data_IF_584893888046
#
_entry.id   IF_584893888046
#
_cell.length_a   1.000
_cell.length_b   1.000
_cell.length_c   1.000
_cell.angle_alpha   90.00
_cell.angle_beta   90.00
_cell.angle_gamma   90.00
#
_symmetry.space_group_name_H-M   'P 1'
#
loop_
_entity.id
_entity.type
_entity.pdbx_description
1 polymer ?
#
# COMPACT_ATOMS: atom_id res chain seq x y z
N UNK A 1 -6.15 23.10 -18.64
CA UNK A 1 -5.12 21.99 -18.16
C UNK A 1 -3.61 22.23 -19.29
N UNK A 2 -2.59 22.17 -18.33
CA UNK A 2 -1.38 22.27 -19.30
C UNK A 2 -0.87 20.84 -19.50
N UNK A 3 -0.65 20.33 -20.85
CA UNK A 3 -0.74 19.47 -21.74
C UNK A 3 0.67 19.40 -21.37
N UNK A 4 1.15 18.26 -20.23
CA UNK A 4 3.03 17.90 -19.87
C UNK A 4 3.23 17.87 -21.12
N UNK A 5 4.76 17.84 -21.57
CA UNK A 5 5.80 17.79 -22.51
C UNK A 5 6.59 17.01 -22.44
N UNK A 6 6.41 15.85 -21.82
CA UNK A 6 7.02 14.64 -21.40
C UNK A 6 7.09 13.84 -22.93
N UNK A 7 8.16 13.47 -23.25
CA UNK A 7 8.55 12.32 -24.46
C UNK A 7 7.70 10.69 -24.39
N UNK A 8 8.50 10.53 -22.73
CA UNK A 8 7.87 9.35 -22.99
C UNK A 8 6.57 9.29 -22.63
N UNK A 9 5.62 7.79 -22.74
CA UNK A 9 4.31 7.92 -22.97
C UNK A 9 4.27 7.37 -21.82
N UNK A 10 3.12 6.96 -21.46
CA UNK A 10 2.30 6.29 -20.80
C UNK A 10 2.27 4.86 -20.30
N UNK A 11 2.26 4.53 -21.57
CA UNK A 11 2.47 2.64 -21.80
C UNK A 11 4.08 1.91 -21.93
N UNK A 12 4.95 3.00 -21.98
CA UNK A 12 5.97 2.81 -22.01
C UNK A 12 7.02 2.33 -20.34
N UNK A 13 6.32 3.27 -19.33
CA UNK A 13 6.29 3.44 -17.72
C UNK A 13 5.20 2.32 -17.25
N UNK A 14 4.06 2.01 -17.47
CA UNK A 14 3.19 1.95 -17.27
C UNK A 14 2.05 0.84 -17.88
N UNK A 15 2.15 -0.67 -17.71
CA UNK A 15 1.76 -1.66 -18.14
C UNK A 15 0.39 -2.30 -17.30
N UNK A 16 -0.88 -1.63 -17.81
CA UNK A 16 -2.24 -1.60 -17.02
C UNK A 16 -2.65 -3.44 -16.94
N UNK A 17 -2.07 -4.15 -17.86
CA UNK A 17 -2.59 -5.43 -18.09
C UNK A 17 -1.88 -5.69 -16.48
N UNK A 18 -0.65 -5.42 -16.27
CA UNK A 18 0.05 -6.11 -15.09
C UNK A 18 -0.20 -5.59 -13.58
N UNK A 19 -1.07 -4.82 -13.70
CA UNK A 19 -1.11 -3.79 -12.15
C UNK A 19 -1.95 -5.32 -11.55
N UNK A 20 -1.22 -5.21 -10.33
CA UNK A 20 -1.32 -6.25 -9.28
C UNK A 20 -1.07 -7.65 -9.73
N UNK A 21 0.08 -7.92 -10.46
CA UNK A 21 0.76 -8.98 -10.84
C UNK A 21 1.79 -9.22 -10.33
N UNK A 22 2.40 -10.55 -10.14
CA UNK A 22 4.25 -10.49 -9.72
C UNK A 22 5.10 -10.15 -10.95
N UNK A 23 4.83 -9.86 -12.38
CA UNK A 23 5.68 -9.28 -12.90
C UNK A 23 6.49 -8.34 -12.67
N UNK A 24 8.09 -8.49 -12.74
CA UNK A 24 8.49 -7.15 -12.42
C UNK A 24 8.81 -6.34 -13.52
N UNK A 25 8.98 -5.07 -13.37
CA UNK A 25 9.23 -3.81 -13.92
C UNK A 25 11.02 -3.78 -14.35
N UNK A 26 11.19 -3.44 -15.33
CA UNK A 26 12.89 -2.69 -15.93
C UNK A 26 13.26 -1.59 -15.48
N UNK A 27 13.23 -1.59 -13.88
CA UNK A 27 13.75 -0.02 -13.29
C UNK A 27 14.53 0.46 -14.14
N UNK A 28 16.12 -0.13 -14.83
CA UNK A 28 16.90 0.98 -15.56
C UNK A 28 16.91 0.99 -16.64
N UNK A 29 15.29 0.76 -17.44
CA UNK A 29 15.35 1.18 -18.59
C UNK A 29 14.58 2.53 -18.37
N UNK A 30 13.43 2.52 -17.62
CA UNK A 30 12.58 3.49 -16.45
C UNK A 30 13.77 4.63 -16.30
N UNK A 31 14.28 4.31 -15.61
CA UNK A 31 15.97 5.36 -15.36
C UNK A 31 16.16 6.32 -16.54
N UNK A 32 16.18 5.63 -17.77
CA UNK A 32 17.02 5.96 -19.11
C UNK A 32 15.84 6.98 -19.21
N UNK A 33 14.43 6.26 -19.76
CA UNK A 33 13.67 7.18 -20.20
C UNK A 33 13.51 8.71 -19.44
N UNK A 34 13.68 8.55 -18.25
CA UNK A 34 13.25 9.73 -16.93
C UNK A 34 14.67 10.77 -17.11
N UNK A 35 15.82 10.01 -17.57
CA UNK A 35 16.96 11.52 -18.17
C UNK A 35 17.04 11.70 -19.22
N UNK A 36 15.85 11.12 -20.61
CA UNK A 36 15.94 12.13 -21.71
C UNK A 36 14.66 13.16 -21.40
N UNK A 37 14.00 13.19 -20.30
CA UNK A 37 12.96 14.03 -20.12
C UNK A 37 13.79 15.71 -19.41
N UNK A 38 12.75 16.68 -19.74
CA UNK A 38 13.19 17.88 -18.87
C UNK A 38 12.61 18.27 -18.28
N UNK A 39 12.43 17.64 -17.23
CA UNK A 39 11.39 18.53 -15.94
C UNK A 39 12.55 18.99 -14.95
N UNK A 40 12.15 19.80 -14.61
CA UNK A 40 12.51 20.24 -13.18
C UNK A 40 12.71 19.72 -12.22
N UNK A 41 13.89 19.93 -11.45
CA UNK A 41 14.19 18.56 -9.93
C UNK A 41 13.25 19.70 -9.33
N UNK A 42 12.29 18.38 -8.11
CA UNK A 42 11.55 18.72 -7.45
C UNK A 42 11.92 19.76 -6.40
N UNK A 43 13.18 19.68 -5.90
CA UNK A 43 13.94 20.39 -4.90
C UNK A 43 13.69 21.63 -5.34
N UNK A 44 13.46 22.57 -6.50
CA UNK A 44 13.20 23.77 -6.83
C UNK A 44 11.49 24.04 -7.07
N UNK A 45 10.58 23.48 -6.94
CA UNK A 45 9.63 23.76 -6.61
C UNK A 45 9.54 25.03 -5.08
N UNK A 46 9.05 25.81 -6.10
CA UNK A 46 8.01 27.11 -5.20
C UNK A 46 6.71 26.67 -4.56
N UNK A 47 5.95 25.85 -5.04
CA UNK A 47 5.06 25.33 -4.50
C UNK A 47 4.85 23.83 -4.00
N UNK A 48 4.63 23.56 -3.26
CA UNK A 48 5.15 22.36 -2.76
C UNK A 48 3.87 21.33 -2.86
N UNK A 49 3.63 20.50 -3.79
CA UNK A 49 2.67 19.29 -3.62
C UNK A 49 2.88 17.77 -3.56
N UNK A 50 2.36 17.48 -1.89
CA UNK A 50 2.50 15.94 -2.21
C UNK A 50 1.47 15.13 -2.07
N UNK A 51 1.70 14.02 -2.79
CA UNK A 51 0.93 12.45 -3.19
C UNK A 51 0.89 11.79 -2.07
N UNK A 52 -0.03 12.01 -1.36
CA UNK A 52 0.13 10.97 -0.37
C UNK A 52 -1.05 9.41 -0.44
N UNK A 53 -0.26 8.39 -1.30
CA UNK A 53 -0.79 6.97 -1.48
C UNK A 53 -1.24 6.12 -0.39
N UNK A 54 -2.27 5.67 0.20
CA UNK A 54 -2.85 4.85 1.50
C UNK A 54 -2.78 4.09 0.64
N UNK A 55 -1.99 3.40 1.32
CA UNK A 55 -2.11 1.62 1.71
C UNK A 55 -2.10 1.17 0.36
N UNK A 56 -1.37 1.60 -1.04
CA UNK A 56 -1.26 0.66 -2.49
C UNK A 56 -0.37 -0.78 -2.27
N UNK A 57 -1.12 -1.40 -1.40
CA UNK A 57 0.11 -2.70 -1.10
C UNK A 57 -0.96 -4.29 -1.97
N UNK A 58 -0.37 -4.69 -1.98
CA UNK A 58 -1.19 -5.89 -2.79
C UNK A 58 -2.09 -7.06 -2.14
N UNK A 59 -1.82 -6.81 -0.80
CA UNK A 59 -3.33 -7.18 0.54
C UNK A 59 -3.86 -7.14 -0.04
N UNK A 60 -4.48 -5.63 -0.50
CA UNK A 60 -5.77 -4.57 -1.29
C UNK A 60 -5.79 -5.09 -2.26
N UNK A 61 -5.28 -5.41 -3.30
CA UNK A 61 -5.41 -6.12 -4.51
C UNK A 61 -6.29 -7.10 -4.76
N UNK A 62 -7.12 -6.81 -5.94
CA UNK A 62 -8.21 -7.59 -6.72
C UNK A 62 -7.36 -8.64 -7.27
N UNK A 63 -7.43 -9.95 -7.13
CA UNK A 63 -7.28 -11.31 -7.54
C UNK A 63 -5.36 -11.87 -6.70
N UNK A 64 -5.37 -11.13 -6.30
CA UNK A 64 -3.77 -11.11 -5.73
C UNK A 64 -3.81 -11.22 -3.76
N UNK A 65 -5.00 -10.51 -3.39
CA UNK A 65 -4.62 -9.82 -2.26
C UNK A 65 -5.45 -10.38 -0.87
N UNK A 66 -5.07 -10.70 0.46
CA UNK A 66 -5.79 -11.67 1.19
C UNK A 66 -6.98 -10.17 1.79
N UNK A 67 -7.55 -9.13 1.51
CA UNK A 67 -8.09 -8.48 1.98
C UNK A 67 -8.51 -7.30 0.55
N UNK A 68 -8.81 -7.82 -0.70
CA UNK A 68 -8.57 -7.22 -1.52
C UNK A 68 -9.62 -6.04 -1.55
N UNK A 69 -9.68 -5.06 -1.98
CA UNK A 69 -10.63 -3.80 -2.39
C UNK A 69 -11.40 -4.10 -3.33
N UNK A 70 -12.99 -4.23 -3.88
CA UNK A 70 -13.20 -3.60 -4.97
C UNK A 70 -13.05 -2.59 -5.81
N UNK A 71 -12.22 -3.06 -7.37
CA UNK A 71 -12.04 -1.98 -8.09
C UNK A 71 -10.74 -1.49 -8.08
N UNK A 72 -10.34 -2.27 -7.20
CA UNK A 72 -8.38 -1.57 -6.61
C UNK A 72 -7.72 -1.39 -7.85
N UNK A 73 -7.55 -2.19 -8.86
CA UNK A 73 -6.78 -2.21 -10.44
C UNK A 73 -6.89 -1.14 -10.90
N UNK A 74 -8.61 -0.77 -11.09
CA UNK A 74 -8.98 0.55 -11.54
C UNK A 74 -8.17 1.42 -11.19
N UNK A 75 -8.48 1.99 -9.44
CA UNK A 75 -7.77 2.40 -8.66
C UNK A 75 -6.74 2.75 -9.00
N UNK A 76 -5.55 1.74 -9.26
CA UNK A 76 -4.34 2.43 -9.49
C UNK A 76 -4.14 2.53 -10.74
N UNK A 77 -5.03 2.11 -11.56
CA UNK A 77 -4.60 2.36 -12.99
C UNK A 77 -5.07 3.99 -13.35
N UNK A 78 -6.10 4.16 -12.50
CA UNK A 78 -6.18 6.04 -12.57
C UNK A 78 -5.41 6.59 -11.62
N UNK A 79 -4.82 6.52 -10.67
CA UNK A 79 -4.22 6.89 -9.81
C UNK A 79 -2.92 7.00 -10.86
N UNK A 80 -1.96 6.46 -11.47
CA UNK A 80 -0.92 6.66 -12.12
C UNK A 80 -0.91 7.13 -13.75
N UNK A 81 -2.15 7.28 -14.11
CA UNK A 81 -2.46 8.13 -15.26
C UNK A 81 -3.06 9.52 -14.42
N UNK A 82 -2.97 9.61 -13.47
CA UNK A 82 -3.05 11.45 -12.56
C UNK A 82 -1.86 11.77 -12.70
N UNK A 83 -0.66 10.77 -11.60
CA UNK A 83 0.61 10.90 -11.56
C UNK A 83 1.29 11.14 -12.89
N UNK A 84 1.25 10.40 -14.09
CA UNK A 84 1.22 11.08 -15.01
C UNK A 84 1.02 12.49 -16.14
N UNK A 85 -0.37 12.68 -15.39
CA UNK A 85 -0.75 13.93 -16.06
C UNK A 85 -0.16 15.22 -15.24
N UNK A 86 0.44 15.37 -14.12
CA UNK A 86 0.90 16.02 -13.16
C UNK A 86 1.89 15.60 -12.77
N UNK A 87 2.73 15.19 -13.17
CA UNK A 87 4.18 14.72 -12.98
C UNK A 87 4.81 15.99 -12.58
N UNK A 88 4.71 17.12 -13.28
CA UNK A 88 5.95 18.17 -13.04
C UNK A 88 5.34 19.00 -11.96
N UNK A 89 4.15 18.74 -11.74
CA UNK A 89 3.41 19.85 -10.19
C UNK A 89 3.61 18.70 -8.80
N UNK A 90 3.94 17.83 -9.09
CA UNK A 90 4.40 16.58 -8.15
C UNK A 90 5.60 16.74 -7.62
N UNK A 91 5.53 17.52 -6.47
CA UNK A 91 6.67 17.57 -5.46
C UNK A 91 7.28 16.41 -4.98
N UNK A 92 6.39 15.52 -4.46
CA UNK A 92 6.97 14.30 -3.90
C UNK A 92 5.88 13.13 -3.82
N UNK A 93 5.82 11.92 -3.26
CA UNK A 93 4.94 10.92 -3.31
C UNK A 93 5.75 10.44 -2.14
N UNK A 94 4.68 10.17 -1.42
CA UNK A 94 4.69 9.11 -0.31
C UNK A 94 3.62 8.18 -0.20
N UNK A 95 3.84 6.97 0.66
CA UNK A 95 2.93 6.18 0.82
C UNK A 95 3.31 5.47 2.18
N UNK A 96 1.64 5.58 2.76
CA UNK A 96 1.65 4.83 3.76
C UNK A 96 1.89 3.35 3.69
N UNK A 97 2.06 2.61 4.74
CA UNK A 97 2.05 1.03 4.46
C UNK A 97 1.40 0.28 5.83
N UNK A 98 0.40 -0.34 5.62
CA UNK A 98 -0.37 -1.25 6.56
C UNK A 98 0.78 -2.34 7.09
N UNK A 99 1.57 -2.12 8.17
CA UNK A 99 2.17 -3.42 8.09
C UNK A 99 1.71 -3.59 9.80
N UNK A 100 1.67 -5.40 9.56
CA UNK A 100 1.56 -6.24 10.58
C UNK A 100 2.69 -7.07 10.64
N UNK A 101 2.67 -7.08 12.73
CA UNK A 101 3.31 -7.97 13.09
C UNK A 101 2.44 -9.35 13.43
N UNK A 102 3.12 -10.54 13.07
CA UNK A 102 2.07 -11.64 13.63
C UNK A 102 1.73 -11.40 15.13
N UNK A 103 2.32 -10.88 15.79
CA UNK A 103 1.73 -10.87 17.10
C UNK A 103 1.05 -9.18 17.54
N UNK A 104 0.31 -9.00 16.25
CA UNK A 104 -0.58 -7.64 16.84
C UNK A 104 -2.39 -8.38 17.48
N UNK A 105 -2.97 -7.12 18.57
CA UNK A 105 -4.03 -7.19 18.91
C UNK A 105 -5.14 -8.03 18.41
N UNK A 106 -5.15 -7.33 17.12
CA UNK A 106 -6.31 -8.18 16.11
C UNK A 106 -6.08 -9.54 15.56
N UNK A 107 -4.59 -10.22 15.90
CA UNK A 107 -5.05 -11.30 15.35
C UNK A 107 -5.02 -12.85 16.42
N UNK A 108 -5.69 -13.52 16.09
CA UNK A 108 -6.09 -14.66 16.83
C UNK A 108 -4.38 -14.86 17.55
N UNK A 109 -3.33 -15.38 17.51
CA UNK A 109 -1.82 -15.35 17.82
C UNK A 109 -2.21 -14.31 18.97
N UNK A 110 -2.78 -13.56 19.02
CA UNK A 110 -2.37 -12.49 20.49
C UNK A 110 -3.50 -12.90 21.34
N UNK A 111 -4.38 -13.79 21.20
CA UNK A 111 -5.28 -14.14 22.37
C UNK A 111 -4.95 -16.07 23.05
N UNK A 112 -5.33 -15.78 24.11
CA UNK A 112 -5.32 -17.18 24.35
C UNK A 112 -6.63 -17.06 25.86
N UNK A 113 -7.44 -18.09 25.76
CA UNK A 113 -7.78 -18.67 26.45
C UNK A 113 -7.59 -18.78 27.88
N UNK A 114 -8.20 -19.66 29.31
CA UNK A 114 -7.77 -20.47 30.28
C UNK A 114 -7.09 -21.77 29.71
N UNK A 115 -7.25 -23.04 28.67
CA UNK A 115 -6.90 -23.70 28.39
C UNK A 115 -5.72 -23.28 27.49
N UNK A 116 -5.38 -22.82 26.96
CA UNK A 116 -4.04 -22.16 25.89
C UNK A 116 -4.63 -22.28 24.67
N UNK A 117 -6.12 -21.93 23.78
CA UNK A 117 -6.17 -22.34 22.81
C UNK A 117 -6.47 -20.91 22.35
N UNK A 118 -6.03 -20.51 20.69
CA UNK A 118 -6.39 -19.08 20.39
C UNK A 118 -8.13 -19.09 20.01
N UNK A 119 -8.36 -17.95 19.52
CA UNK A 119 -9.75 -17.88 19.08
C UNK A 119 -10.32 -18.20 18.01
N UNK A 120 -11.32 -18.90 17.32
CA UNK A 120 -11.54 -19.07 16.35
C UNK A 120 -12.21 -17.74 15.32
N UNK A 121 -11.63 -17.56 13.98
CA UNK A 121 -12.10 -16.98 13.18
C UNK A 121 -12.96 -15.18 13.41
N UNK A 122 -12.84 -14.39 13.61
CA UNK A 122 -14.08 -13.62 13.65
C UNK A 122 -14.40 -13.57 14.71
N UNK A 123 -14.16 -14.06 16.02
CA UNK A 123 -14.84 -14.23 17.38
C UNK A 123 -14.42 -12.41 17.81
N UNK A 124 -15.65 -11.81 18.29
CA UNK A 124 -15.97 -11.05 19.00
C UNK A 124 -15.14 -11.04 20.71
N UNK A 125 -14.05 -10.40 20.81
CA UNK A 125 -13.61 -10.15 22.13
C UNK A 125 -13.90 -8.83 22.30
N UNK A 126 -14.82 -9.36 23.79
CA UNK A 126 -15.25 -7.71 24.59
C UNK A 126 -14.27 -7.28 25.71
N UNK A 127 -14.66 -6.29 26.14
CA UNK A 127 -13.69 -5.93 27.34
C UNK A 127 -14.11 -6.90 28.73
N UNK A 128 -15.81 -6.74 28.90
CA UNK A 128 -15.56 -7.85 29.85
C UNK A 128 -14.92 -9.40 29.37
N UNK A 129 -14.51 -9.89 28.35
CA UNK A 129 -14.03 -11.33 28.35
C UNK A 129 -12.60 -11.06 28.65
N UNK A 130 -12.41 -10.01 28.75
CA UNK A 130 -10.68 -9.69 29.07
C UNK A 130 -10.71 -9.64 30.72
N UNK A 131 -11.61 -8.41 30.93
CA UNK A 131 -11.95 -8.12 32.43
C UNK A 131 -11.86 -9.70 33.48
N UNK A 132 -12.39 -10.22 32.31
CA UNK A 132 -13.05 -11.46 33.37
C UNK A 132 -12.02 -12.52 33.19
N UNK A 133 -10.75 -12.75 32.34
CA UNK A 133 -10.04 -13.30 32.18
C UNK A 133 -10.39 -14.68 31.34
N UNK A 134 -11.31 -14.36 30.24
CA UNK A 134 -11.48 -15.22 29.42
C UNK A 134 -10.60 -15.43 28.29
N UNK A 135 -10.18 -14.33 27.94
CA UNK A 135 -9.09 -14.14 26.81
C UNK A 135 -8.36 -12.83 27.50
N UNK A 136 -6.57 -13.75 27.19
CA UNK A 136 -5.48 -12.69 27.99
C UNK A 136 -4.68 -12.87 26.86
N UNK A 137 -3.84 -11.76 26.86
CA UNK A 137 -2.57 -11.59 25.46
C UNK A 137 -1.85 -12.66 25.70
N UNK A 138 -1.57 -13.18 24.85
CA UNK A 138 0.16 -14.20 24.29
C UNK A 138 1.13 -13.38 24.85
N UNK A 139 1.69 -13.00 26.05
CA UNK A 139 2.88 -12.42 26.37
C UNK A 139 4.52 -13.64 26.13
N UNK A 140 5.42 -13.01 25.26
CA UNK A 140 6.37 -13.89 25.64
C UNK A 140 6.99 -13.71 27.00
N UNK A 141 6.01 -13.48 28.32
CA UNK A 141 6.55 -13.50 29.29
C UNK A 141 5.44 -14.14 30.23
N UNK A 142 5.62 -15.40 30.02
CA UNK A 142 5.67 -16.51 31.37
C UNK A 142 6.49 -16.90 31.85
N UNK A 143 7.25 -16.51 33.03
CA UNK A 143 8.59 -17.73 33.23
C UNK A 143 8.17 -19.08 33.02
#
# INVERSE_FOLDING_TARGET
MKLNNIKTQFDQIVDVQQIASGKKDNIPNMLMLAQEENIQPAALDKKRTLLLAIDVQNDFMESIGSLAVNGSKADVQRLTQWMYRNIEALTQVMCSLDCHSIRQIFHADWWLDSAGNHPEPFTIIRHADVRDGIWRAANDHTP
#
